data_IF_092757102008
#
_entry.id   IF_092757102008
#
_cell.length_a   1.000
_cell.length_b   1.000
_cell.length_c   1.000
_cell.angle_alpha   90.00
_cell.angle_beta   90.00
_cell.angle_gamma   90.00
#
_symmetry.space_group_name_H-M   'P 1'
#
loop_
_entity.id
_entity.type
_entity.pdbx_description
1 polymer ?
#
# COMPACT_ATOMS: atom_id res chain seq x y z
N UNK A 1 14.39 -6.66 7.01
CA UNK A 1 14.53 -6.37 6.31
C UNK A 1 13.14 -5.67 5.96
N UNK A 2 13.02 -3.94 6.46
CA UNK A 2 11.75 -3.55 5.89
C UNK A 2 11.80 -2.60 4.92
N UNK A 3 11.33 -2.64 4.19
CA UNK A 3 11.18 -1.65 3.02
C UNK A 3 9.68 -0.77 2.62
N UNK A 4 9.98 0.12 2.96
CA UNK A 4 8.54 1.14 3.09
C UNK A 4 8.93 2.12 1.73
N UNK A 5 7.58 1.79 0.95
CA UNK A 5 7.35 2.29 -0.33
C UNK A 5 6.22 3.09 -0.36
N UNK A 6 6.34 4.58 -0.59
CA UNK A 6 5.35 5.40 -0.79
C UNK A 6 5.50 6.31 -1.80
N UNK A 7 4.38 6.36 -2.34
CA UNK A 7 4.37 7.08 -3.29
C UNK A 7 3.40 8.52 -3.12
N UNK A 8 4.08 9.96 -3.57
CA UNK A 8 2.92 11.08 -3.45
C UNK A 8 2.93 11.70 -4.87
N UNK A 9 1.99 11.82 -5.22
CA UNK A 9 1.07 12.19 -6.75
C UNK A 9 1.07 13.98 -6.40
N UNK A 10 2.78 14.44 -6.91
CA UNK A 10 2.45 15.95 -7.45
C UNK A 10 2.05 16.47 -8.44
N UNK A 11 0.57 17.10 -8.32
CA UNK A 11 0.00 17.36 -9.64
C UNK A 11 0.54 18.58 -10.64
N UNK A 12 1.91 18.62 -10.49
CA UNK A 12 2.88 19.69 -11.22
C UNK A 12 2.92 19.31 -12.15
N UNK A 13 3.02 18.74 -12.95
CA UNK A 13 3.16 18.07 -14.02
C UNK A 13 2.61 17.02 -15.16
N UNK A 14 1.34 17.04 -15.16
CA UNK A 14 0.38 16.21 -15.79
C UNK A 14 0.47 16.27 -17.15
N UNK A 15 1.24 17.18 -18.01
CA UNK A 15 1.64 16.67 -19.20
C UNK A 15 2.63 16.18 -19.37
N UNK A 16 3.36 15.29 -18.89
CA UNK A 16 4.50 14.45 -18.82
C UNK A 16 4.47 12.96 -18.01
N UNK A 17 3.87 12.55 -17.45
CA UNK A 17 3.43 11.23 -17.32
C UNK A 17 2.28 10.28 -17.39
N UNK A 18 2.24 9.06 -17.35
CA UNK A 18 1.42 8.34 -17.72
C UNK A 18 0.33 8.05 -16.65
N UNK A 19 0.03 8.89 -15.47
CA UNK A 19 -0.68 8.82 -14.60
C UNK A 19 -1.92 9.29 -14.82
N UNK A 20 -1.71 10.47 -15.37
CA UNK A 20 -3.11 10.80 -15.91
C UNK A 20 -4.10 9.82 -16.63
N UNK A 21 -3.39 8.77 -17.24
CA UNK A 21 -4.43 7.59 -17.74
C UNK A 21 -4.37 6.75 -16.88
N UNK A 22 -3.83 6.54 -16.27
CA UNK A 22 -3.83 5.56 -14.93
C UNK A 22 -5.53 6.03 -13.85
N UNK A 23 -5.10 7.50 -13.57
CA UNK A 23 -6.32 8.15 -12.90
C UNK A 23 -8.08 7.60 -13.41
N UNK A 24 -7.68 8.67 -14.55
CA UNK A 24 -9.19 8.03 -15.58
C UNK A 24 -9.48 6.21 -15.89
N UNK A 25 -8.37 5.78 -16.26
CA UNK A 25 -8.68 4.08 -15.98
C UNK A 25 -9.43 3.17 -14.43
N UNK A 26 -8.83 4.27 -13.80
CA UNK A 26 -9.05 3.35 -11.69
C UNK A 26 -10.63 4.20 -11.81
N UNK A 27 -10.73 5.63 -12.59
CA UNK A 27 -12.23 5.96 -12.15
C UNK A 27 -13.58 5.31 -13.18
N UNK A 28 -12.99 5.03 -13.98
CA UNK A 28 -14.05 4.44 -15.61
C UNK A 28 -13.95 2.80 -14.68
N UNK A 29 -13.06 1.90 -14.24
CA UNK A 29 -13.16 0.78 -14.31
C UNK A 29 -12.25 0.35 -12.57
N UNK A 30 -12.85 0.58 -11.24
CA UNK A 30 -12.13 0.85 -10.27
C UNK A 30 -11.85 -0.87 -9.91
N UNK A 31 -11.44 -1.64 -10.79
CA UNK A 31 -11.18 -3.00 -10.49
C UNK A 31 -10.68 -3.92 -11.55
N UNK A 32 -9.49 -4.73 -11.30
CA UNK A 32 -8.94 -5.70 -12.35
C UNK A 32 -7.50 -4.81 -12.25
N UNK A 33 -6.59 -6.18 -12.80
CA UNK A 33 -5.13 -5.42 -12.51
C UNK A 33 -4.86 -5.28 -13.79
N UNK A 34 -4.12 -4.19 -13.44
CA UNK A 34 -3.45 -2.75 -14.96
C UNK A 34 -1.46 -3.42 -14.63
N UNK A 35 -0.61 -3.08 -15.74
CA UNK A 35 -0.16 -3.22 -16.14
C UNK A 35 1.10 -2.13 -16.32
N UNK A 36 1.75 -1.32 -15.78
CA UNK A 36 2.84 -0.21 -16.24
C UNK A 36 4.17 -0.39 -15.98
N UNK A 37 4.66 0.20 -16.80
CA UNK A 37 6.57 -0.02 -17.34
C UNK A 37 6.68 1.37 -15.84
N UNK A 38 7.78 1.66 -15.34
CA UNK A 38 8.11 1.73 -14.17
C UNK A 38 9.62 2.21 -14.24
N UNK A 39 10.00 3.53 -13.99
CA UNK A 39 11.72 3.67 -13.71
C UNK A 39 11.67 4.38 -12.99
N UNK A 40 12.76 3.53 -11.82
CA UNK A 40 12.75 4.32 -10.27
C UNK A 40 14.14 4.77 -10.43
N UNK A 41 14.67 5.68 -9.27
CA UNK A 41 16.02 5.56 -9.04
C UNK A 41 15.70 5.95 -7.24
N UNK A 42 17.35 5.29 -6.79
CA UNK A 42 17.66 5.55 -5.02
C UNK A 42 17.37 7.34 -4.35
N UNK A 43 15.90 7.84 -4.21
CA UNK A 43 16.07 9.47 -3.58
C UNK A 43 16.79 9.78 -2.14
N UNK A 44 16.79 8.70 -1.32
CA UNK A 44 18.07 8.60 -0.19
C UNK A 44 17.92 7.31 0.65
N UNK A 45 19.09 6.58 1.36
CA UNK A 45 18.94 5.88 2.30
C UNK A 45 19.01 6.44 3.99
N UNK A 46 18.70 6.10 4.38
CA UNK A 46 18.54 6.48 6.03
C UNK A 46 18.63 5.49 6.77
N UNK A 47 19.16 5.56 7.53
CA UNK A 47 19.68 4.35 9.08
C UNK A 47 19.23 4.77 9.73
N UNK A 48 18.11 3.79 10.76
CA UNK A 48 17.66 3.50 11.97
C UNK A 48 18.43 3.26 12.68
N UNK A 49 19.62 4.04 13.60
CA UNK A 49 20.65 3.60 14.22
C UNK A 49 19.93 2.82 15.58
N UNK A 50 18.76 2.92 16.13
CA UNK A 50 18.20 2.18 17.32
C UNK A 50 18.24 1.03 16.70
N UNK A 51 17.93 0.65 15.66
CA UNK A 51 18.07 -1.48 15.40
C UNK A 51 19.11 -1.64 14.45
N UNK A 52 20.00 -0.73 13.33
CA UNK A 52 21.11 -1.01 12.91
C UNK A 52 20.73 -1.31 11.00
N UNK A 53 19.18 -0.29 10.65
CA UNK A 53 18.40 -1.16 9.19
C UNK A 53 18.95 0.24 8.70
N UNK A 54 19.25 -0.29 7.46
CA UNK A 54 19.28 0.67 6.58
C UNK A 54 17.65 0.68 5.82
N UNK A 55 16.85 2.03 5.61
CA UNK A 55 15.71 1.99 5.14
C UNK A 55 15.81 2.81 3.50
N UNK A 56 16.09 1.93 2.65
CA UNK A 56 15.85 3.11 1.30
C UNK A 56 14.65 3.42 0.65
N UNK A 57 14.84 4.49 0.50
CA UNK A 57 13.54 5.44 -0.21
C UNK A 57 13.86 5.30 -1.59
N UNK A 58 13.16 4.83 -2.61
CA UNK A 58 12.96 4.86 -4.10
C UNK A 58 11.96 6.46 -4.61
N UNK A 59 12.24 6.82 -5.76
CA UNK A 59 11.86 7.46 -6.13
C UNK A 59 11.15 7.09 -7.74
N UNK A 60 10.18 6.86 -8.13
CA UNK A 60 9.60 6.71 -9.68
C UNK A 60 10.29 8.14 -10.28
N UNK A 61 10.55 7.64 -11.53
CA UNK A 61 11.02 9.21 -12.56
C UNK A 61 9.83 9.13 -13.40
N UNK A 62 9.74 8.04 -13.66
CA UNK A 62 8.31 7.55 -15.37
C UNK A 62 7.83 6.81 -14.91
N UNK A 63 6.46 6.22 -15.33
CA UNK A 63 5.68 5.74 -15.59
C UNK A 63 4.71 5.48 -16.26
N UNK A 64 4.22 4.65 -17.27
CA UNK A 64 3.73 4.63 -18.39
C UNK A 64 2.60 3.39 -18.54
N UNK A 65 1.39 3.34 -18.61
CA UNK A 65 0.41 2.32 -18.61
C UNK A 65 0.33 1.41 -19.72
N UNK A 66 0.52 -0.06 -19.82
CA UNK A 66 0.36 -0.83 -21.06
C UNK A 66 -0.72 -1.45 -21.12
N UNK A 67 -1.12 -1.43 -22.06
CA UNK A 67 -2.35 -2.34 -22.78
C UNK A 67 -1.88 -3.68 -23.57
N UNK A 68 -3.09 -4.68 -23.80
CA UNK A 68 -3.45 -5.68 -24.93
C UNK A 68 -1.89 -6.31 -24.71
N UNK A 69 -1.21 -6.39 -26.10
CA UNK A 69 -0.15 -7.13 -26.42
C UNK A 69 1.40 -6.86 -25.40
N UNK A 70 1.12 -5.45 -25.11
CA UNK A 70 2.30 -5.25 -24.30
C UNK A 70 2.23 -5.35 -22.83
N UNK A 71 0.87 -5.61 -22.36
CA UNK A 71 0.89 -6.12 -20.93
C UNK A 71 1.06 -7.48 -20.66
N UNK A 72 0.70 -8.29 -21.78
CA UNK A 72 1.19 -9.73 -22.07
C UNK A 72 2.20 -9.81 -21.69
N UNK A 73 2.96 -8.86 -22.43
CA UNK A 73 4.43 -9.06 -22.78
C UNK A 73 4.97 -8.88 -20.91
N UNK A 74 4.48 -7.51 -20.73
CA UNK A 74 4.68 -7.16 -19.05
C UNK A 74 4.24 -8.52 -18.39
N UNK A 75 3.41 -9.15 -17.85
CA UNK A 75 3.15 -9.76 -17.12
C UNK A 75 4.18 -11.35 -17.47
N UNK A 76 4.39 -11.74 -18.24
CA UNK A 76 5.26 -12.68 -19.30
C UNK A 76 6.82 -12.54 -18.43
N UNK A 77 7.23 -11.29 -18.47
CA UNK A 77 8.68 -10.64 -18.01
C UNK A 77 8.77 -10.98 -15.94
N UNK A 78 7.09 -10.60 -15.53
CA UNK A 78 6.94 -10.53 -14.30
C UNK A 78 7.40 -12.14 -13.52
N UNK A 79 6.50 -12.81 -14.50
CA UNK A 79 6.69 -14.02 -14.23
C UNK A 79 8.47 -14.95 -14.55
N UNK A 80 8.47 -15.00 -15.19
CA UNK A 80 10.19 -14.71 -15.33
C UNK A 80 11.27 -14.16 -14.54
N UNK A 81 10.63 -12.91 -14.27
CA UNK A 81 11.83 -12.67 -13.09
C UNK A 81 11.59 -13.47 -11.84
N UNK A 82 10.05 -13.42 -11.64
CA UNK A 82 10.04 -14.35 -10.41
C UNK A 82 10.65 -15.81 -9.76
N UNK A 83 10.55 -15.81 -11.06
CA UNK A 83 11.21 -17.90 -11.47
C UNK A 83 12.84 -17.51 -10.90
N UNK A 84 13.55 -16.70 -12.18
CA UNK A 84 14.67 -16.25 -11.24
C UNK A 84 15.13 -16.34 -10.10
N UNK A 85 13.90 -15.28 -9.49
CA UNK A 85 14.65 -15.00 -8.34
C UNK A 85 14.15 -16.00 -7.10
N UNK A 86 13.41 -17.07 -7.39
CA UNK A 86 12.58 -17.70 -6.39
C UNK A 86 12.93 -19.33 -6.49
N UNK A 87 13.24 -19.33 -7.65
CA UNK A 87 13.21 -21.17 -8.24
C UNK A 87 11.65 -21.82 -8.61
N UNK A 88 10.66 -20.80 -8.50
CA UNK A 88 9.03 -21.21 -7.93
C UNK A 88 7.95 -20.68 -9.47
N UNK A 89 7.71 -21.40 -10.52
CA UNK A 89 6.54 -20.64 -11.17
C UNK A 89 5.62 -19.86 -10.38
N UNK A 90 4.89 -18.86 -11.22
CA UNK A 90 3.96 -18.39 -10.75
C UNK A 90 2.63 -19.12 -11.31
N UNK A 91 1.33 -19.54 -10.35
CA UNK A 91 0.14 -19.61 -11.03
C UNK A 91 -0.22 -18.21 -10.96
N UNK A 92 -0.95 -17.48 -11.86
CA UNK A 92 -1.80 -16.97 -11.84
C UNK A 92 -1.20 -14.80 -11.89
N UNK A 93 -1.23 -14.29 -11.61
CA UNK A 93 -1.26 -12.76 -11.52
C UNK A 93 -0.52 -12.69 -10.60
N UNK A 94 1.09 -12.23 -10.49
CA UNK A 94 2.26 -12.11 -9.26
C UNK A 94 1.54 -10.63 -9.06
N UNK A 95 1.67 -11.27 -7.27
CA UNK A 95 1.23 -10.05 -6.27
C UNK A 95 2.42 -9.76 -5.38
N UNK A 96 2.94 -8.56 -4.88
CA UNK A 96 4.20 -8.25 -4.28
C UNK A 96 3.55 -9.53 -2.41
N UNK A 97 2.50 -9.54 -2.22
CA UNK A 97 2.46 -10.57 -1.29
C UNK A 97 1.99 -11.88 -1.22
N UNK A 98 1.66 -12.68 -2.76
CA UNK A 98 1.71 -14.48 -2.84
C UNK A 98 2.77 -15.03 -2.00
N UNK A 99 3.85 -14.16 -1.53
CA UNK A 99 4.88 -14.99 -0.87
C UNK A 99 4.32 -15.48 0.46
N UNK A 100 3.56 -15.07 1.22
CA UNK A 100 2.85 -15.54 2.60
C UNK A 100 2.32 -16.66 2.35
N UNK A 101 2.75 -18.03 1.83
CA UNK A 101 1.92 -18.95 1.75
C UNK A 101 2.10 -19.60 4.12
N UNK A 102 1.41 -18.90 4.46
CA UNK A 102 0.55 -19.15 5.54
C UNK A 102 -0.16 -17.57 6.06
N UNK A 103 -1.27 -18.30 5.84
CA UNK A 103 -2.33 -17.67 6.12
C UNK A 103 -2.38 -17.04 7.59
N UNK A 104 -1.78 -15.78 7.98
CA UNK A 104 -1.83 -15.84 9.35
C UNK A 104 -3.76 -15.62 9.47
N UNK A 105 -3.61 -16.05 9.77
CA UNK A 105 -5.59 -15.89 10.79
C UNK A 105 -5.28 -14.87 11.82
N UNK A 106 -5.74 -13.68 11.71
CA UNK A 106 -5.68 -12.35 12.58
C UNK A 106 -6.86 -13.04 13.23
N UNK A 107 -7.10 -13.84 14.19
CA UNK A 107 -7.80 -14.30 15.68
C UNK A 107 -8.63 -12.94 15.44
N UNK A 108 -10.17 -12.98 14.84
CA UNK A 108 -11.16 -12.32 15.00
C UNK A 108 -11.31 -12.23 16.68
N UNK A 109 -10.59 -10.95 17.19
CA UNK A 109 -10.98 -10.21 18.72
C UNK A 109 -12.47 -11.19 18.89
N UNK A 110 -12.69 -12.08 20.14
CA UNK A 110 -14.34 -12.47 20.90
C UNK A 110 -14.48 -10.96 20.40
N UNK A 111 -16.13 -10.91 20.66
CA UNK A 111 -17.19 -10.19 20.89
C UNK A 111 -16.72 -9.84 22.51
N UNK A 112 -16.18 -10.60 23.19
CA UNK A 112 -15.89 -10.46 24.95
C UNK A 112 -14.85 -9.44 25.12
N UNK A 113 -13.64 -9.68 23.98
CA UNK A 113 -12.81 -8.97 24.35
C UNK A 113 -12.78 -7.31 23.59
N UNK A 114 -13.91 -7.25 22.40
CA UNK A 114 -13.93 -5.91 22.35
C UNK A 114 -14.48 -5.05 23.15
N UNK A 115 -15.52 -5.96 23.81
CA UNK A 115 -16.45 -4.99 25.19
C UNK A 115 -15.73 -4.99 26.43
N UNK A 116 -14.57 -5.57 26.78
CA UNK A 116 -13.53 -5.25 27.06
C UNK A 116 -12.56 -4.06 27.62
N UNK A 117 -11.87 -4.14 25.81
CA UNK A 117 -11.30 -2.68 25.52
C UNK A 117 -12.19 -1.88 25.50
N UNK A 118 -13.37 -1.48 25.02
CA UNK A 118 -14.40 -0.43 25.26
C UNK A 118 -14.25 0.11 26.37
N UNK A 119 -14.59 -0.59 27.96
CA UNK A 119 -15.14 -0.69 28.43
C UNK A 119 -13.46 0.08 29.70
N UNK A 120 -12.21 -0.48 29.09
CA UNK A 120 -11.14 -0.02 29.78
C UNK A 120 -10.93 1.47 28.81
N UNK A 121 -11.05 1.57 27.79
CA UNK A 121 -11.18 2.98 26.56
C UNK A 121 -12.18 4.14 27.69
N UNK A 122 -12.85 3.67 28.44
CA UNK A 122 -14.28 4.52 29.03
C UNK A 122 -13.91 4.87 30.27
N UNK A 123 -13.12 3.87 30.51
CA UNK A 123 -12.86 4.00 32.46
C UNK A 123 -11.44 4.92 32.39
N UNK A 124 -10.75 4.88 31.62
CA UNK A 124 -9.38 5.65 31.28
C UNK A 124 -9.50 6.78 30.46
N UNK A 125 -10.73 7.36 30.42
CA UNK A 125 -11.08 8.72 29.64
C UNK A 125 -12.87 9.10 30.61
N UNK A 126 -12.20 9.23 31.63
CA UNK A 126 -14.08 10.20 32.03
C UNK A 126 -14.18 11.69 31.17
N UNK A 127 -15.39 11.44 30.63
CA UNK A 127 -15.58 12.40 29.96
C UNK A 127 -15.50 13.71 30.70
N UNK A 128 -15.54 15.65 30.34
CA UNK A 128 -15.56 16.15 30.76
C UNK A 128 -17.00 16.43 30.88
N UNK A 129 -17.61 16.80 32.06
CA UNK A 129 -18.86 16.95 32.35
C UNK A 129 -19.40 18.23 31.52
N UNK A 130 -20.49 17.76 30.60
CA UNK A 130 -21.09 19.29 30.37
C UNK A 130 -21.93 19.98 31.42
N UNK A 131 -21.45 21.09 31.95
CA UNK A 131 -22.11 22.03 32.84
C UNK A 131 -23.16 22.78 31.64
N UNK A 132 -24.24 22.29 31.37
CA UNK A 132 -25.41 22.86 30.98
C UNK A 132 -25.92 24.00 31.67
N UNK A 133 -25.57 25.56 31.59
CA UNK A 133 -26.12 26.51 32.19
C UNK A 133 -27.06 27.21 31.53
N UNK A 134 -28.39 26.56 31.55
CA UNK A 134 -29.82 27.35 31.52
C UNK A 134 -30.05 28.34 32.25
N UNK A 135 -30.01 29.61 30.96
CA UNK A 135 -30.61 30.85 31.73
C UNK A 135 -31.54 30.89 32.34
N UNK A 136 -31.93 31.62 33.75
CA UNK A 136 -33.46 32.03 34.44
C UNK A 136 -33.67 33.21 33.82
N UNK A 137 -35.37 33.38 33.85
CA UNK A 137 -35.87 34.12 33.46
C UNK A 137 -35.92 35.48 34.79
#
# INVERSE_FOLDING_TARGET
MTVKISAQLTRERKEFNGLDRIERELVDQPRGVRYAVVAFEVKRVSDEIDEGVEIPTIRLSHIEPVDGVQADRVRDMLAERYQDRTGKTLEGDPTLFDVVDGEREVPEPSGAELLAEHREAREASPAPAAEFSGGEQ
#
